data_IF_445368293378
#
_entry.id   IF_445368293378
#
_cell.length_a   1.000
_cell.length_b   1.000
_cell.length_c   1.000
_cell.angle_alpha   90.00
_cell.angle_beta   90.00
_cell.angle_gamma   90.00
#
_symmetry.space_group_name_H-M   'P 1'
#
loop_
_entity.id
_entity.type
_entity.pdbx_description
1 polymer ?
#
# COMPACT_ATOMS: atom_id res chain seq x y z
N UNK A 1 -57.74 -10.94 -13.86
CA UNK A 1 -57.54 -12.11 -13.21
C UNK A 1 -56.44 -12.90 -13.50
N UNK A 2 -55.37 -13.04 -12.98
CA UNK A 2 -54.23 -13.90 -13.15
C UNK A 2 -53.72 -14.86 -12.01
N UNK A 3 -54.21 -15.67 -11.26
CA UNK A 3 -54.23 -15.81 -10.00
C UNK A 3 -53.26 -17.54 -10.21
N UNK A 4 -52.16 -17.05 -10.51
CA UNK A 4 -51.41 -18.51 -10.94
C UNK A 4 -50.70 -18.80 -9.62
N UNK A 5 -51.18 -19.88 -9.73
CA UNK A 5 -51.12 -20.78 -7.99
C UNK A 5 -49.64 -21.83 -8.27
N UNK A 6 -48.58 -21.20 -7.62
CA UNK A 6 -47.29 -21.70 -7.42
C UNK A 6 -47.41 -23.02 -6.61
N UNK A 7 -47.09 -23.38 -7.53
CA UNK A 7 -46.72 -25.51 -7.08
C UNK A 7 -45.92 -25.22 -5.92
N UNK A 8 -45.81 -26.43 -5.09
CA UNK A 8 -44.95 -26.07 -3.45
C UNK A 8 -43.85 -26.44 -4.40
N UNK A 9 -43.29 -27.09 -5.08
CA UNK A 9 -42.27 -27.94 -6.05
C UNK A 9 -41.16 -26.31 -6.70
N UNK A 10 -42.33 -25.39 -7.39
CA UNK A 10 -41.50 -24.03 -7.67
C UNK A 10 -40.43 -23.42 -6.64
N UNK A 11 -40.93 -23.55 -5.55
CA UNK A 11 -40.26 -22.57 -4.29
C UNK A 11 -39.28 -23.11 -4.26
N UNK A 12 -38.96 -24.87 -3.78
CA UNK A 12 -37.54 -25.07 -3.83
C UNK A 12 -36.85 -24.88 -4.72
N UNK A 13 -37.09 -25.24 -6.32
CA UNK A 13 -36.38 -24.82 -7.36
C UNK A 13 -35.42 -23.29 -7.39
N UNK A 14 -36.18 -22.50 -6.77
CA UNK A 14 -36.09 -20.63 -6.98
C UNK A 14 -35.34 -20.53 -5.64
N UNK A 15 -35.31 -21.56 -4.39
CA UNK A 15 -34.25 -21.23 -3.27
C UNK A 15 -32.90 -21.94 -3.87
N UNK A 16 -32.85 -23.39 -4.43
CA UNK A 16 -31.73 -24.08 -4.77
C UNK A 16 -30.88 -23.21 -5.45
N UNK A 17 -31.77 -22.48 -6.64
CA UNK A 17 -30.85 -21.56 -7.91
C UNK A 17 -30.02 -20.26 -7.17
N UNK A 18 -30.90 -19.58 -6.09
CA UNK A 18 -30.09 -18.96 -5.07
C UNK A 18 -28.88 -19.29 -4.50
N UNK A 19 -29.22 -20.21 -3.89
CA UNK A 19 -28.20 -20.73 -2.83
C UNK A 19 -26.61 -21.27 -4.09
N UNK A 20 -26.98 -21.89 -4.86
CA UNK A 20 -26.24 -22.13 -6.22
C UNK A 20 -25.02 -20.59 -6.73
N UNK A 21 -25.97 -19.86 -6.88
CA UNK A 21 -25.50 -18.37 -7.34
C UNK A 21 -24.66 -18.02 -6.24
N UNK A 22 -25.51 -17.78 -5.01
CA UNK A 22 -24.51 -17.23 -4.05
C UNK A 22 -22.84 -18.10 -3.76
N UNK A 23 -23.05 -18.96 -3.84
CA UNK A 23 -22.08 -20.35 -3.69
C UNK A 23 -20.59 -19.84 -4.88
N UNK A 24 -21.31 -20.02 -6.18
CA UNK A 24 -20.83 -19.24 -7.21
C UNK A 24 -19.86 -18.20 -6.98
N UNK A 25 -20.99 -17.00 -6.35
CA UNK A 25 -20.28 -15.61 -6.27
C UNK A 25 -18.92 -15.85 -5.05
N UNK A 26 -19.32 -16.44 -3.67
CA UNK A 26 -18.22 -16.88 -2.92
C UNK A 26 -17.23 -17.69 -3.66
N UNK A 27 -17.69 -18.63 -4.62
CA UNK A 27 -16.48 -19.66 -5.45
C UNK A 27 -15.39 -18.29 -6.07
N UNK A 28 -16.36 -17.76 -6.89
CA UNK A 28 -15.57 -16.92 -8.07
C UNK A 28 -14.32 -15.96 -6.95
N UNK A 29 -15.58 -15.35 -5.96
CA UNK A 29 -14.42 -14.39 -5.09
C UNK A 29 -13.30 -14.99 -4.33
N UNK A 30 -13.68 -16.24 -3.78
CA UNK A 30 -12.40 -16.55 -2.99
C UNK A 30 -11.27 -17.03 -4.39
N UNK A 31 -11.58 -17.56 -5.38
CA UNK A 31 -10.52 -17.90 -6.71
C UNK A 31 -10.05 -16.43 -7.14
N UNK A 32 -10.64 -15.09 -7.43
CA UNK A 32 -10.16 -14.16 -7.34
C UNK A 32 -9.19 -13.43 -6.04
N UNK A 33 -9.32 -13.99 -4.77
CA UNK A 33 -9.03 -13.00 -3.62
C UNK A 33 -7.50 -14.26 -3.68
N UNK A 34 -6.88 -15.31 -4.82
CA UNK A 34 -5.64 -15.63 -5.29
C UNK A 34 -4.74 -14.02 -5.40
N UNK A 35 -4.10 -13.89 -4.18
CA UNK A 35 -3.08 -12.76 -4.21
C UNK A 35 -2.23 -13.58 -5.90
N UNK A 36 -1.84 -12.80 -6.62
CA UNK A 36 -0.78 -13.05 -7.60
C UNK A 36 0.28 -13.12 -6.90
N UNK A 37 1.18 -13.86 -6.01
CA UNK A 37 1.97 -14.35 -5.71
C UNK A 37 2.39 -14.70 -6.56
N UNK A 38 3.72 -14.97 -7.47
CA UNK A 38 4.44 -15.90 -7.97
C UNK A 38 4.88 -16.91 -7.06
N UNK A 39 4.28 -18.45 -7.11
CA UNK A 39 4.64 -19.12 -5.96
C UNK A 39 5.82 -19.57 -6.09
N UNK A 40 6.85 -19.23 -5.12
CA UNK A 40 8.08 -19.73 -5.37
C UNK A 40 8.21 -21.25 -5.01
N UNK A 41 9.26 -21.75 -5.64
CA UNK A 41 9.55 -23.31 -5.59
C UNK A 41 10.40 -23.85 -4.67
N UNK A 42 9.67 -23.91 -3.29
CA UNK A 42 9.79 -24.20 -1.78
C UNK A 42 11.00 -25.89 -2.08
N UNK A 43 10.91 -26.31 -3.37
CA UNK A 43 11.54 -27.49 -3.31
C UNK A 43 13.25 -27.05 -3.77
N UNK A 44 13.03 -26.21 -3.84
CA UNK A 44 14.34 -25.80 -4.44
C UNK A 44 15.59 -25.62 -2.73
N UNK A 45 14.81 -25.31 -1.87
CA UNK A 45 15.48 -24.45 -0.74
C UNK A 45 15.33 -25.91 -0.17
N UNK A 46 17.02 -25.86 0.56
CA UNK A 46 16.79 -27.34 1.73
C UNK A 46 15.48 -27.10 2.59
N UNK A 47 14.62 -28.48 2.93
CA UNK A 47 14.05 -27.94 4.18
C UNK A 47 14.33 -27.82 5.43
N UNK A 48 15.60 -27.70 5.53
CA UNK A 48 16.18 -27.03 7.24
C UNK A 48 16.18 -25.78 6.87
N UNK A 49 16.36 -25.01 5.96
CA UNK A 49 15.89 -23.32 5.92
C UNK A 49 14.65 -22.71 5.66
N UNK A 50 13.61 -23.27 4.98
CA UNK A 50 12.17 -23.11 4.88
C UNK A 50 11.23 -22.40 5.87
N UNK A 51 11.56 -22.78 6.95
CA UNK A 51 10.81 -22.15 7.60
C UNK A 51 11.18 -20.58 7.92
N UNK A 52 12.82 -20.58 7.96
CA UNK A 52 13.49 -19.01 7.37
C UNK A 52 12.94 -18.47 6.36
N UNK A 53 13.52 -18.74 5.22
CA UNK A 53 12.84 -17.97 4.04
C UNK A 53 11.29 -17.55 4.32
N UNK A 54 10.57 -18.77 4.52
CA UNK A 54 9.32 -18.39 4.86
C UNK A 54 9.27 -16.96 6.31
N UNK A 55 9.40 -16.80 6.69
CA UNK A 55 9.61 -15.99 7.76
C UNK A 55 10.11 -14.97 7.23
N UNK A 56 11.45 -14.63 6.69
CA UNK A 56 11.96 -13.98 5.76
C UNK A 56 10.93 -13.03 4.79
N UNK A 57 10.30 -14.02 4.05
CA UNK A 57 9.26 -13.29 2.73
C UNK A 57 8.21 -12.88 3.51
N UNK A 58 7.17 -13.13 4.62
CA UNK A 58 6.30 -12.61 5.32
C UNK A 58 6.94 -11.34 5.37
N UNK A 59 8.26 -11.20 6.30
CA UNK A 59 8.78 -9.89 7.01
C UNK A 59 8.88 -8.79 6.13
N UNK A 60 9.15 -9.31 4.73
CA UNK A 60 9.37 -8.46 3.64
C UNK A 60 7.91 -7.83 3.30
N UNK A 61 7.35 -8.49 3.32
CA UNK A 61 5.52 -8.25 2.65
C UNK A 61 5.01 -7.46 4.05
N UNK A 62 5.48 -7.25 5.19
CA UNK A 62 5.42 -6.29 6.67
C UNK A 62 5.89 -5.23 6.44
N UNK A 63 7.28 -5.04 5.72
CA UNK A 63 7.76 -3.79 6.12
C UNK A 63 7.88 -3.12 4.76
N UNK A 64 7.29 -3.79 3.66
CA UNK A 64 6.64 -3.19 2.57
C UNK A 64 5.27 -2.50 2.98
N UNK A 65 4.48 -3.02 3.38
CA UNK A 65 2.90 -2.67 4.09
C UNK A 65 3.16 -0.80 5.11
N UNK A 66 4.56 -2.04 6.26
CA UNK A 66 4.93 -0.54 6.78
C UNK A 66 5.40 0.76 6.15
N UNK A 67 6.31 0.43 4.59
CA UNK A 67 6.83 1.40 4.06
C UNK A 67 5.43 2.28 3.38
N UNK A 68 4.18 1.97 2.55
CA UNK A 68 3.14 2.48 2.44
C UNK A 68 2.56 3.29 3.55
N UNK A 69 2.48 2.61 4.87
CA UNK A 69 1.92 3.28 5.76
C UNK A 69 2.17 4.50 6.15
N UNK A 70 3.59 4.22 6.27
CA UNK A 70 4.54 5.47 6.86
C UNK A 70 4.52 6.43 5.70
N UNK A 71 4.89 6.33 4.21
CA UNK A 71 4.73 7.24 3.82
C UNK A 71 3.48 7.75 3.48
N UNK A 72 2.34 7.24 3.32
CA UNK A 72 1.05 7.88 3.63
C UNK A 72 0.87 8.69 4.30
N UNK A 73 1.15 8.54 5.70
CA UNK A 73 0.88 9.01 6.78
C UNK A 73 1.77 10.57 6.81
N UNK A 74 2.78 10.41 5.90
CA UNK A 74 3.64 11.75 6.12
C UNK A 74 4.27 12.53 4.61
N UNK A 75 3.25 12.30 4.01
CA UNK A 75 2.80 12.67 2.84
C UNK A 75 4.13 12.51 1.80
N UNK A 76 4.75 11.52 1.79
CA UNK A 76 5.64 10.85 0.86
C UNK A 76 6.71 10.23 0.93
N UNK A 77 7.31 10.70 2.52
CA UNK A 77 8.74 10.14 3.24
C UNK A 77 9.06 9.61 4.52
N UNK A 78 9.63 8.63 3.93
CA UNK A 78 10.02 7.65 5.36
C UNK A 78 10.53 8.50 6.34
N UNK A 79 11.41 9.42 6.05
CA UNK A 79 12.05 10.89 7.05
C UNK A 79 11.74 11.77 6.27
N UNK A 80 10.85 13.17 6.43
CA UNK A 80 11.11 14.27 5.74
C UNK A 80 11.83 15.44 6.65
N UNK A 81 12.98 15.11 5.60
CA UNK A 81 14.14 16.30 6.06
C UNK A 81 13.75 17.90 5.63
N UNK A 82 12.67 18.33 4.56
CA UNK A 82 12.92 19.57 4.94
C UNK A 82 10.95 19.55 4.67
N UNK A 83 10.71 20.77 4.46
CA UNK A 83 9.00 21.02 4.27
C UNK A 83 8.35 20.24 4.88
N UNK A 84 8.12 20.03 5.75
CA UNK A 84 7.29 19.02 6.49
C UNK A 84 6.54 20.25 8.12
N UNK A 85 6.08 19.93 8.14
CA UNK A 85 5.67 20.53 10.00
C UNK A 85 5.14 18.78 11.02
N UNK A 86 5.19 19.27 11.67
CA UNK A 86 5.26 18.37 13.36
C UNK A 86 3.10 18.11 13.40
N UNK A 87 2.38 17.57 13.09
CA UNK A 87 1.15 17.29 13.60
C UNK A 87 0.35 16.74 14.83
N UNK A 88 -0.51 16.71 14.95
CA UNK A 88 -1.24 15.64 15.91
C UNK A 88 -1.10 13.81 15.51
N UNK A 89 -0.67 13.99 14.21
CA UNK A 89 -0.57 12.40 13.73
C UNK A 89 1.09 12.22 13.05
N UNK A 90 1.86 12.99 13.50
CA UNK A 90 3.38 12.89 13.32
C UNK A 90 3.59 14.14 11.99
N UNK A 91 4.77 13.91 11.87
CA UNK A 91 5.55 14.82 10.74
C UNK A 91 4.87 14.49 9.42
N UNK A 92 4.11 15.69 8.71
CA UNK A 92 3.91 15.58 7.34
C UNK A 92 4.61 16.34 6.80
N UNK A 93 4.29 15.92 5.27
CA UNK A 93 5.04 16.83 4.06
C UNK A 93 4.42 17.76 3.38
N UNK A 94 4.83 18.85 3.32
CA UNK A 94 4.07 19.33 2.78
C UNK A 94 3.88 18.98 0.84
N UNK A 95 2.94 19.36 0.60
CA UNK A 95 2.36 19.16 -1.12
C UNK A 95 2.84 20.62 -1.94
N UNK A 96 2.14 21.76 -0.90
CA UNK A 96 1.71 23.34 -1.65
C UNK A 96 2.86 24.11 -0.29
N UNK A 97 3.88 24.67 -1.14
CA UNK A 97 4.57 25.57 -0.33
C UNK A 97 4.92 26.73 -1.15
N UNK A 98 4.92 28.04 -0.17
CA UNK A 98 5.01 29.37 -0.96
C UNK A 98 4.26 29.21 -2.60
N UNK A 99 3.51 29.19 -2.38
CA UNK A 99 2.58 29.14 -3.95
C UNK A 99 3.18 27.82 -5.05
N UNK A 100 4.28 27.15 -3.76
CA UNK A 100 5.34 25.93 -4.92
C UNK A 100 4.58 24.50 -4.87
N UNK A 101 4.33 23.77 -5.92
CA UNK A 101 3.81 22.13 -5.89
C UNK A 101 5.59 21.84 -5.48
N UNK A 102 5.13 21.26 -4.06
CA UNK A 102 6.51 20.15 -3.85
C UNK A 102 6.11 19.37 -2.86
N UNK A 103 5.38 18.90 -3.81
CA UNK A 103 4.49 17.38 -3.70
C UNK A 103 5.66 16.19 -3.78
N UNK A 104 5.96 15.25 -3.54
CA UNK A 104 6.93 14.15 -3.92
C UNK A 104 6.79 13.92 -5.09
N UNK A 105 7.95 13.47 -6.03
CA UNK A 105 7.51 13.01 -7.27
C UNK A 105 7.09 11.29 -7.41
N UNK A 106 6.73 10.53 -7.84
CA UNK A 106 6.05 9.28 -7.79
C UNK A 106 7.21 8.25 -8.35
N UNK A 107 8.43 8.94 -8.96
CA UNK A 107 10.17 8.24 -8.65
C UNK A 107 10.42 8.18 -7.34
N UNK A 108 10.75 9.31 -6.89
CA UNK A 108 11.21 9.52 -5.48
C UNK A 108 10.48 9.38 -4.08
N UNK A 109 9.48 8.78 -4.24
CA UNK A 109 8.08 8.08 -3.53
C UNK A 109 9.00 6.38 -3.72
N UNK A 110 8.70 6.20 -4.87
CA UNK A 110 9.56 4.79 -5.06
C UNK A 110 10.88 4.52 -4.47
N UNK A 111 11.52 5.04 -4.66
CA UNK A 111 12.84 5.40 -3.77
C UNK A 111 12.92 5.17 -2.58
N UNK A 112 11.59 5.85 -1.75
CA UNK A 112 11.93 6.12 -0.16
C UNK A 112 11.31 4.66 0.21
N UNK A 113 10.48 4.06 -0.47
CA UNK A 113 9.78 2.97 -0.16
C UNK A 113 11.26 1.69 -0.52
N UNK A 114 11.17 2.18 -1.46
CA UNK A 114 12.17 0.94 -1.74
C UNK A 114 13.87 0.88 -0.56
N UNK A 115 14.03 1.78 -0.68
CA UNK A 115 15.37 2.28 0.45
C UNK A 115 14.61 1.54 2.04
N UNK A 116 13.67 1.94 2.28
CA UNK A 116 12.87 1.67 3.63
C UNK A 116 13.26 0.19 3.67
N UNK A 117 12.83 -0.87 2.82
CA UNK A 117 12.88 -2.07 2.49
C UNK A 117 14.08 -2.66 2.87
N UNK A 118 14.91 -2.37 2.24
CA UNK A 118 16.62 -2.06 2.02
C UNK A 118 17.16 -1.88 3.22
N UNK A 119 16.98 -1.40 3.99
CA UNK A 119 17.20 -0.43 5.13
C UNK A 119 16.89 -1.40 6.72
N UNK A 120 15.58 -2.13 6.47
CA UNK A 120 14.80 -2.61 7.69
C UNK A 120 15.45 -4.34 7.12
N UNK A 121 15.83 -4.68 6.45
CA UNK A 121 15.76 -6.40 5.81
C UNK A 121 16.54 -6.65 7.26
N UNK A 122 17.86 -6.49 8.02
CA UNK A 122 18.31 -6.75 8.60
C UNK A 122 17.37 -7.10 10.20
N UNK A 123 16.20 -6.61 10.07
CA UNK A 123 15.23 -7.21 11.01
C UNK A 123 14.52 -8.11 10.95
N UNK A 124 14.66 -8.73 9.59
CA UNK A 124 13.81 -10.20 9.21
C UNK A 124 14.69 -11.34 9.53
N UNK A 125 15.63 -11.07 9.89
CA UNK A 125 16.50 -12.26 10.16
C UNK A 125 16.97 -12.28 11.52
N UNK A 126 16.61 -13.63 12.78
CA UNK A 126 17.32 -13.47 13.91
C UNK A 126 18.63 -14.26 13.85
N UNK A 127 19.62 -13.42 13.73
CA UNK A 127 20.71 -13.71 14.08
C UNK A 127 21.21 -14.99 15.12
N UNK A 128 20.28 -14.65 16.01
CA UNK A 128 20.67 -15.61 17.58
C UNK A 128 20.40 -17.35 16.74
N UNK A 129 19.84 -17.50 15.98
CA UNK A 129 19.73 -19.40 15.37
C UNK A 129 20.53 -19.20 14.07
N UNK A 130 21.01 -18.31 13.47
CA UNK A 130 21.81 -18.71 12.27
C UNK A 130 22.90 -17.41 12.10
N UNK A 131 24.01 -17.61 11.77
CA UNK A 131 24.89 -16.73 11.47
C UNK A 131 24.21 -16.07 9.64
N UNK A 132 24.31 -14.71 9.71
CA UNK A 132 23.89 -14.48 8.60
C UNK A 132 25.06 -13.68 8.14
N UNK A 133 25.37 -13.24 6.44
CA UNK A 133 25.87 -12.23 6.19
C UNK A 133 25.16 -11.75 4.80
N UNK A 134 24.79 -10.27 4.93
CA UNK A 134 23.70 -9.40 4.29
C UNK A 134 24.77 -8.92 3.08
N UNK A 135 24.72 -9.17 1.79
CA UNK A 135 24.77 -8.92 0.40
C UNK A 135 24.63 -7.81 0.10
N UNK A 136 24.65 -7.13 -1.38
CA UNK A 136 24.15 -6.07 -1.76
C UNK A 136 22.35 -6.21 -1.99
N UNK A 137 21.88 -4.63 -1.60
CA UNK A 137 20.43 -4.89 -1.62
C UNK A 137 20.09 -3.98 -3.01
N UNK A 138 19.01 -3.76 -3.85
CA UNK A 138 18.54 -3.19 -4.76
C UNK A 138 17.31 -3.01 -4.96
N UNK A 139 16.17 -3.21 -4.13
CA UNK A 139 14.97 -3.34 -3.70
C UNK A 139 14.31 -2.13 -4.98
N UNK A 140 13.36 -2.85 -6.13
CA UNK A 140 12.65 -1.92 -6.58
C UNK A 140 11.11 -1.62 -6.31
N UNK A 141 10.63 -0.49 -5.87
CA UNK A 141 9.05 -0.28 -6.16
C UNK A 141 8.66 0.09 -6.91
N UNK A 142 6.85 -0.19 -7.92
CA UNK A 142 6.67 0.45 -8.55
C UNK A 142 5.43 1.02 -8.57
N UNK A 143 4.86 1.90 -8.90
CA UNK A 143 3.26 2.44 -8.00
C UNK A 143 2.62 2.41 -9.47
N UNK A 144 1.49 2.04 -9.31
CA UNK A 144 0.62 1.63 -10.51
C UNK A 144 -0.81 2.65 -10.01
N UNK A 145 -1.79 2.71 -11.22
CA UNK A 145 -2.64 3.19 -10.74
C UNK A 145 -3.37 3.09 -9.63
N UNK A 146 -3.60 1.23 -9.48
CA UNK A 146 -4.51 0.79 -8.32
C UNK A 146 -3.17 -0.54 -7.60
N UNK A 147 -2.46 -0.20 -7.77
CA UNK A 147 -1.45 -1.42 -6.98
C UNK A 147 -0.17 -0.68 -6.84
N UNK A 148 0.62 -1.21 -5.77
CA UNK A 148 2.23 -0.91 -6.11
C UNK A 148 2.52 -2.54 -5.69
N UNK A 149 3.92 -2.49 -6.70
CA UNK A 149 4.31 -3.54 -6.74
C UNK A 149 5.66 -3.19 -6.24
N UNK A 150 6.30 -4.05 -5.11
CA UNK A 150 7.57 -4.42 -4.32
C UNK A 150 8.26 -5.65 -5.29
N UNK A 151 9.54 -5.66 -5.98
CA UNK A 151 10.55 -6.90 -6.27
C UNK A 151 11.56 -6.56 -5.38
N UNK A 152 11.57 -7.39 -4.56
CA UNK A 152 13.21 -7.29 -3.49
C UNK A 152 14.06 -7.89 -4.25
N UNK A 153 15.18 -7.77 -4.12
CA UNK A 153 16.56 -8.29 -5.02
C UNK A 153 17.84 -7.60 -3.56
N UNK A 154 18.04 -8.81 -3.06
CA UNK A 154 18.92 -8.25 -2.07
C UNK A 154 19.46 -9.81 -1.93
N UNK A 155 20.81 -10.75 -1.36
CA UNK A 155 21.70 -11.84 -1.03
C UNK A 155 21.59 -11.74 0.33
N UNK A 156 21.18 -12.72 0.75
CA UNK A 156 21.53 -13.33 2.20
C UNK A 156 22.12 -14.36 2.09
N UNK A 157 23.03 -14.93 3.22
CA UNK A 157 23.64 -15.75 2.79
C UNK A 157 23.58 -16.20 4.43
N UNK A 158 22.69 -17.42 5.05
CA UNK A 158 22.93 -17.79 5.77
C UNK A 158 23.23 -19.29 6.24
N UNK A 159 23.81 -19.68 7.48
CA UNK A 159 24.42 -21.18 7.92
C UNK A 159 24.31 -21.64 9.01
N UNK A 160 24.08 -22.73 9.18
CA UNK A 160 23.71 -23.24 10.23
C UNK A 160 24.69 -24.27 10.49
N UNK A 161 25.61 -24.58 10.90
CA UNK A 161 26.82 -25.70 11.60
C UNK A 161 27.63 -26.13 10.44
N UNK A 162 27.47 -26.65 9.14
CA UNK A 162 28.30 -27.33 8.03
C UNK A 162 27.53 -27.07 6.81
N UNK A 163 26.04 -26.59 7.26
CA UNK A 163 25.80 -26.22 5.71
C UNK A 163 25.20 -24.36 5.54
N UNK A 164 25.47 -23.89 4.46
CA UNK A 164 24.84 -23.01 3.99
C UNK A 164 24.45 -22.61 3.00
N UNK A 165 23.30 -21.92 2.93
CA UNK A 165 22.18 -21.44 1.61
C UNK A 165 22.64 -20.01 1.37
N UNK A 166 22.48 -19.57 0.49
CA UNK A 166 21.89 -18.38 -0.37
C UNK A 166 20.76 -17.57 -0.82
N UNK A 167 20.07 -16.91 -0.37
CA UNK A 167 18.70 -16.80 -0.67
C UNK A 167 18.92 -15.34 -1.58
N UNK A 168 18.39 -15.62 -2.92
CA UNK A 168 18.57 -14.66 -3.55
C UNK A 168 17.42 -14.24 -4.76
N UNK A 169 16.64 -15.48 -4.54
CA UNK A 169 15.00 -14.78 -5.58
C UNK A 169 14.12 -14.74 -4.14
N UNK A 170 13.09 -13.85 -4.50
CA UNK A 170 12.15 -13.59 -3.61
C UNK A 170 11.13 -12.94 -4.20
N UNK A 171 9.78 -13.28 -4.42
CA UNK A 171 8.75 -13.22 -4.86
C UNK A 171 8.06 -11.50 -4.94
N UNK A 172 7.82 -10.95 -6.15
CA UNK A 172 7.12 -10.02 -6.24
C UNK A 172 5.89 -9.60 -5.00
N UNK A 173 5.72 -8.91 -4.57
CA UNK A 173 4.73 -8.22 -3.12
C UNK A 173 4.04 -7.28 -4.05
N UNK A 174 2.92 -7.81 -4.05
CA UNK A 174 1.70 -6.83 -4.67
C UNK A 174 0.45 -6.44 -4.09
N UNK A 175 0.74 -4.85 -3.89
CA UNK A 175 -0.23 -4.63 -2.61
C UNK A 175 -1.38 -3.79 -3.50
N UNK A 176 -2.39 -4.05 -3.39
CA UNK A 176 -3.45 -3.62 -4.00
C UNK A 176 -4.19 -1.99 -3.64
N UNK A 177 -3.40 -1.25 -3.23
CA UNK A 177 -3.46 0.12 -3.05
C UNK A 177 -3.37 1.18 -4.45
N UNK A 178 -4.80 1.82 -3.92
CA UNK A 178 -4.64 3.08 -5.50
C UNK A 178 -3.50 4.20 -4.91
N UNK A 179 -1.82 4.22 -4.74
CA UNK A 179 -1.34 4.88 -4.45
C UNK A 179 -1.47 5.82 -5.56
N UNK A 180 -0.94 4.84 -7.06
CA UNK A 180 -0.96 6.53 -7.88
C UNK A 180 -2.02 7.35 -8.00
N UNK A 181 -3.15 6.59 -7.92
CA UNK A 181 -4.38 7.44 -8.69
C UNK A 181 -4.47 8.56 -7.39
N UNK A 182 -4.25 8.25 -6.43
CA UNK A 182 -4.79 9.11 -4.60
C UNK A 182 -3.08 10.09 -4.52
N UNK A 183 -2.06 9.72 -5.65
CA UNK A 183 -0.69 10.75 -5.95
C UNK A 183 -1.22 12.19 -6.75
N UNK A 184 -2.13 11.28 -8.06
CA UNK A 184 -2.58 12.23 -9.19
C UNK A 184 -3.67 13.05 -8.88
N UNK A 185 -4.98 12.56 -7.62
CA UNK A 185 -5.90 13.46 -6.63
C UNK A 185 -4.71 14.73 -6.18
N UNK A 186 -4.24 14.53 -5.17
CA UNK A 186 -3.25 14.91 -4.47
C UNK A 186 -2.42 16.53 -5.48
N UNK A 187 -2.42 16.12 -6.37
CA UNK A 187 -1.40 17.04 -7.48
C UNK A 187 -2.88 17.70 -8.23
N UNK A 188 -3.61 17.04 -8.56
CA UNK A 188 -4.54 17.99 -8.84
C UNK A 188 -5.56 18.82 -7.60
N UNK A 189 -5.70 18.62 -6.65
CA UNK A 189 -5.90 19.86 -5.26
C UNK A 189 -5.22 20.51 -5.32
N UNK A 190 -3.58 19.98 -5.51
CA UNK A 190 -2.32 21.43 -5.72
C UNK A 190 -2.71 22.14 -6.39
N UNK A 191 -2.73 21.84 -7.49
CA UNK A 191 -2.94 23.01 -8.89
C UNK A 191 -4.30 23.45 -8.94
N UNK A 192 -5.67 22.94 -8.33
CA UNK A 192 -6.22 23.75 -8.15
C UNK A 192 -6.49 24.92 -7.54
N UNK A 193 -5.87 24.57 -6.10
CA UNK A 193 -5.84 25.64 -5.08
C UNK A 193 -4.83 26.69 -5.48
N UNK A 194 -3.49 26.56 -6.54
CA UNK A 194 -3.21 27.70 -6.95
C UNK A 194 -3.33 28.21 -8.27
N UNK A 195 -4.66 27.97 -8.77
CA UNK A 195 -5.53 28.17 -9.65
C UNK A 195 -6.54 29.24 -8.95
N UNK A 196 -7.01 28.99 -8.05
CA UNK A 196 -8.37 29.33 -7.50
C UNK A 196 -7.68 30.15 -6.10
N UNK A 197 -6.79 30.22 -5.78
CA UNK A 197 -6.15 30.42 -4.25
C UNK A 197 -7.20 29.34 -3.23
N UNK A 198 -7.34 29.76 -2.35
CA UNK A 198 -7.74 28.94 -0.56
C UNK A 198 -9.09 29.04 -1.02
N UNK A 199 -9.68 29.00 -2.43
CA UNK A 199 -11.38 28.99 -2.62
C UNK A 199 -11.68 27.31 -3.63
N UNK A 200 -11.56 26.49 -2.59
CA UNK A 200 -11.53 25.30 -3.42
C UNK A 200 -12.84 24.61 -3.01
N UNK A 201 -13.91 24.38 -4.57
CA UNK A 201 -15.22 24.25 -3.87
C UNK A 201 -15.56 22.70 -3.37
N UNK A 202 -15.76 22.58 -2.21
CA UNK A 202 -16.78 21.29 -1.71
C UNK A 202 -16.70 20.05 -2.57
N UNK A 203 -17.93 20.86 -3.53
CA UNK A 203 -17.92 20.04 -5.27
C UNK A 203 -16.89 19.41 -5.99
N UNK A 204 -15.82 20.29 -5.90
CA UNK A 204 -14.75 19.47 -6.51
C UNK A 204 -14.07 18.34 -6.01
N UNK A 205 -13.75 19.18 -4.24
CA UNK A 205 -13.35 17.55 -3.26
C UNK A 205 -14.13 16.32 -3.35
N UNK A 206 -15.58 16.38 -3.66
CA UNK A 206 -16.46 15.02 -3.59
C UNK A 206 -16.68 14.70 -4.93
N UNK A 207 -16.30 15.62 -5.86
CA UNK A 207 -16.20 14.60 -7.53
C UNK A 207 -15.39 13.06 -7.43
N UNK A 208 -14.02 13.07 -7.24
CA UNK A 208 -13.65 11.93 -6.64
C UNK A 208 -14.05 10.98 -5.98
N UNK A 209 -13.38 9.56 -6.78
CA UNK A 209 -13.62 8.48 -6.60
C UNK A 209 -13.22 7.76 -4.87
N UNK A 210 -12.24 8.98 -4.11
CA UNK A 210 -11.84 8.46 -2.91
C UNK A 210 -12.31 9.49 -2.02
N UNK A 211 -12.41 9.66 -1.01
CA UNK A 211 -12.65 10.47 0.20
C UNK A 211 -11.43 11.45 0.00
N UNK A 212 -11.90 12.92 0.38
CA UNK A 212 -11.18 13.87 0.65
C UNK A 212 -11.31 15.06 1.75
N UNK A 213 -10.66 15.04 2.98
CA UNK A 213 -11.03 15.48 3.97
C UNK A 213 -9.86 16.36 3.79
N UNK A 214 -10.10 17.82 4.98
CA UNK A 214 -9.41 18.60 5.17
C UNK A 214 -9.22 19.35 6.44
N UNK A 215 -8.38 19.47 7.40
CA UNK A 215 -8.39 20.13 8.67
C UNK A 215 -7.33 21.80 8.66
N UNK A 216 -7.62 22.43 9.61
CA UNK A 216 -6.66 23.38 9.51
C UNK A 216 -5.63 23.35 10.98
N UNK A 217 -4.36 23.20 10.38
CA UNK A 217 -3.26 22.70 11.49
C UNK A 217 -2.96 24.67 12.03
N UNK A 218 -2.71 25.65 11.35
CA UNK A 218 -2.92 26.61 12.23
C UNK A 218 -3.52 27.42 11.03
N UNK A 219 -3.54 29.07 11.24
CA UNK A 219 -4.21 29.77 10.19
C UNK A 219 -3.56 29.86 9.00
N UNK A 220 -2.62 29.41 8.42
CA UNK A 220 -2.15 29.78 7.28
C UNK A 220 -1.66 28.17 6.52
N UNK A 221 -2.09 26.85 7.04
CA UNK A 221 -1.96 25.31 7.01
C UNK A 221 -2.96 24.78 7.13
N UNK A 222 -2.99 23.91 5.78
CA UNK A 222 -3.97 23.06 5.56
C UNK A 222 -3.53 21.93 5.43
N UNK A 223 -4.10 20.90 6.73
CA UNK A 223 -4.01 18.91 6.08
C UNK A 223 -4.73 18.58 5.74
N UNK A 224 -4.46 18.07 4.24
CA UNK A 224 -5.49 17.57 3.56
C UNK A 224 -5.19 15.67 3.83
N UNK A 225 -6.44 14.80 4.06
CA UNK A 225 -6.44 13.77 3.89
C UNK A 225 -7.18 13.25 2.86
N UNK A 226 -6.29 12.04 2.01
CA UNK A 226 -6.78 11.64 0.77
C UNK A 226 -7.23 9.81 0.87
N UNK A 227 -8.11 9.45 0.98
CA UNK A 227 -8.68 8.13 1.80
C UNK A 227 -9.82 7.42 0.94
N UNK A 228 -9.07 5.82 0.76
CA UNK A 228 -10.17 4.98 -0.25
C UNK A 228 -10.02 4.18 0.56
N UNK A 229 -11.43 3.63 0.54
CA UNK A 229 -12.14 2.67 1.76
C UNK A 229 -11.86 1.22 1.13
N UNK A 230 -11.69 0.82 -0.36
CA UNK A 230 -11.13 -0.42 -1.11
C UNK A 230 -9.81 0.05 -1.10
N UNK A 231 -9.11 0.76 -0.85
CA UNK A 231 -7.09 0.21 -0.65
C UNK A 231 -6.97 -0.39 0.78
N UNK A 232 -6.75 -1.26 1.36
CA UNK A 232 -6.58 -1.46 2.69
C UNK A 232 -5.42 -2.10 2.67
N UNK A 233 -4.03 -1.46 4.09
CA UNK A 233 -3.15 -2.74 4.18
C UNK A 233 -3.59 -3.20 5.66
N UNK A 234 -3.65 -4.43 6.01
CA UNK A 234 -3.83 -5.10 7.18
C UNK A 234 -5.39 -4.74 7.42
N UNK A 235 -6.28 -4.64 6.82
CA UNK A 235 -7.71 -4.37 7.18
C UNK A 235 -8.40 -2.94 7.37
N UNK A 236 -6.94 -1.96 7.00
CA UNK A 236 -6.75 -0.46 7.06
C UNK A 236 -6.97 0.06 6.41
N UNK A 237 -7.79 0.97 6.11
CA UNK A 237 -8.20 1.57 5.03
C UNK A 237 -7.00 2.75 5.03
N UNK A 238 -6.74 2.63 3.43
CA UNK A 238 -4.78 3.64 2.59
C UNK A 238 -5.40 5.36 3.29
N UNK A 239 -4.76 5.87 3.56
CA UNK A 239 -4.35 7.16 3.52
C UNK A 239 -3.21 8.21 2.91
N UNK A 240 -3.43 8.95 2.29
CA UNK A 240 -2.56 9.48 1.67
C UNK A 240 -2.56 10.92 2.38
N UNK A 241 -1.39 11.58 3.44
CA UNK A 241 -1.35 12.98 4.09
C UNK A 241 -0.68 14.37 3.44
N UNK A 242 -1.34 15.68 3.11
CA UNK A 242 -0.42 16.40 2.70
C UNK A 242 -0.75 17.57 3.33
N UNK A 243 0.32 18.93 3.71
CA UNK A 243 0.55 20.24 3.87
C UNK A 243 0.13 20.84 2.56
N UNK A 244 -0.80 21.90 2.68
CA UNK A 244 -0.81 23.24 1.81
C UNK A 244 -0.98 24.31 2.42
N UNK A 245 0.13 25.22 2.59
CA UNK A 245 0.13 26.32 2.48
C UNK A 245 -0.68 27.26 1.94
N UNK A 246 -1.52 28.71 2.26
CA UNK A 246 -2.72 28.86 2.27
C UNK A 246 -2.22 30.42 1.80
N UNK A 247 -2.87 31.08 0.40
CA UNK A 247 -2.59 32.39 0.03
C UNK A 247 -3.21 33.26 0.80
N UNK A 248 -3.09 33.58 2.09
CA UNK A 248 -3.72 34.60 2.48
C UNK A 248 -3.59 36.33 1.42
#
# INVERSE_FOLDING_TARGET
>A
MVKSWMKRGQVTVILIVAIVIVVAILLVYFLTQKSSQSAIDLSKIDPEFRPLYKSLSNCLEDRANDALLITGLSGGYIEPKKNFLETNLGLVSYGLKNNKNVLISKEKLEDEISNYIDDSISFCVDSISFEVEFGESNTRTEIKGNKVIVNPRFKITVSSGNKSVVFDQYPDIEIPVKLGHIIDIANGIIEKQKQTGDQISLTYLSDFDVNVIFDYVDDKTLLYIVYDEDSKIEDIPYSFLFLAEMNK
#
